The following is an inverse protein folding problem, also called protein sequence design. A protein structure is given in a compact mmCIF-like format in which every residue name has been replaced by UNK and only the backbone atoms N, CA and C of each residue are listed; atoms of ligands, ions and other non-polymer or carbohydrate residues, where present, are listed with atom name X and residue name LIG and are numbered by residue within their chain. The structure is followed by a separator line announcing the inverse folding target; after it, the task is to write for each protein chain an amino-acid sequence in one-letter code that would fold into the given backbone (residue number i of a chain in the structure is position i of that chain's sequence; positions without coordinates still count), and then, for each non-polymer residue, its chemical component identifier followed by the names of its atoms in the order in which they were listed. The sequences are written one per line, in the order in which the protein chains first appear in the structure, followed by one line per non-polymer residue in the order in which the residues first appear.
data_IF_621949899810
#
_entry.id   IF_621949899810
#
_cell.length_a   1.000
_cell.length_b   1.000
_cell.length_c   1.000
_cell.angle_alpha   90.00
_cell.angle_beta   90.00
_cell.angle_gamma   90.00
#
_symmetry.space_group_name_H-M   'P 1'
#
loop_
_entity.id
_entity.type
_entity.pdbx_description
1 polymer ?
#
# COMPACT_ATOMS: atom_id res chain seq x y z
N UNK A 1 -5.95 8.80 9.04
CA UNK A 1 -6.93 8.23 9.11
C UNK A 1 -8.33 9.03 9.58
N UNK A 2 -9.25 9.08 8.82
CA UNK A 2 -10.42 9.92 9.28
C UNK A 2 -11.04 8.78 10.56
N UNK A 3 -11.64 7.59 10.75
CA UNK A 3 -11.91 7.16 11.69
C UNK A 3 -11.00 5.30 11.37
N UNK A 4 -11.62 5.01 12.71
CA UNK A 4 -11.16 3.51 13.05
C UNK A 4 -12.90 2.87 13.51
N UNK A 5 -13.25 2.13 12.56
CA UNK A 5 -14.38 1.56 12.60
C UNK A 5 -14.87 0.69 13.62
N UNK A 6 -15.57 0.46 14.23
CA UNK A 6 -15.88 -0.30 15.47
C UNK A 6 -15.95 -1.52 14.99
N UNK A 7 -14.93 -2.55 15.90
CA UNK A 7 -14.52 -3.97 15.95
C UNK A 7 -15.39 -4.67 16.35
N UNK A 8 -16.15 -4.11 17.30
CA UNK A 8 -16.91 -5.10 18.23
C UNK A 8 -17.36 -6.35 18.29
N UNK A 9 -17.45 -6.63 16.53
CA UNK A 9 -17.68 -8.21 16.64
C UNK A 9 -16.12 -9.10 16.51
N UNK A 10 -15.12 -8.49 16.93
CA UNK A 10 -14.25 -9.34 16.48
C UNK A 10 -14.03 -10.24 18.40
N UNK A 11 -12.94 -10.94 18.56
CA UNK A 11 -12.64 -11.81 19.63
C UNK A 11 -11.52 -10.51 19.87
N UNK A 12 -11.48 -10.47 21.55
CA UNK A 12 -10.83 -9.56 22.14
C UNK A 12 -9.48 -9.98 22.29
N UNK A 13 -8.64 -11.34 21.42
CA UNK A 13 -7.53 -11.44 21.14
C UNK A 13 -7.22 -11.37 20.02
N UNK A 14 -8.14 -10.59 18.95
CA UNK A 14 -7.69 -9.86 17.91
C UNK A 14 -6.19 -9.07 17.96
N UNK A 15 -5.14 -9.48 17.39
CA UNK A 15 -4.12 -8.90 17.91
C UNK A 15 -3.66 -7.24 16.90
N UNK A 16 -4.34 -7.15 15.68
CA UNK A 16 -4.36 -5.70 14.82
C UNK A 16 -5.94 -5.26 14.61
N UNK A 17 -6.62 -5.67 15.19
CA UNK A 17 -7.98 -4.86 15.14
C UNK A 17 -7.99 -3.74 14.18
N UNK A 18 -7.27 -2.73 13.69
CA UNK A 18 -7.09 -1.63 13.02
C UNK A 18 -5.47 -1.46 12.07
N UNK A 19 -6.06 -1.44 11.01
CA UNK A 19 -4.81 -1.39 10.41
C UNK A 19 -4.48 -0.59 9.19
N UNK A 20 -3.79 0.20 8.92
CA UNK A 20 -3.01 1.41 7.89
C UNK A 20 -1.88 1.34 7.39
N UNK A 21 -1.67 1.15 6.24
CA UNK A 21 -0.50 1.05 5.76
C UNK A 21 -0.41 1.88 4.30
N UNK A 22 0.46 2.54 4.35
CA UNK A 22 0.85 3.75 2.73
C UNK A 22 1.84 3.90 2.02
N UNK A 23 2.11 3.93 1.10
CA UNK A 23 3.81 3.82 0.46
C UNK A 23 3.44 3.61 -0.75
N UNK A 24 4.42 3.56 -1.68
CA UNK A 24 4.83 2.65 -2.83
C UNK A 24 4.54 1.36 -3.48
N UNK A 25 4.41 1.49 -4.46
CA UNK A 25 4.80 -0.44 -4.88
C UNK A 25 4.56 -0.47 -6.15
N UNK A 26 4.81 -1.38 -7.32
CA UNK A 26 4.90 -1.79 -8.64
C UNK A 26 3.47 -2.16 -8.96
N UNK A 27 2.83 -2.02 -10.04
CA UNK A 27 1.64 -2.29 -10.30
C UNK A 27 1.10 -3.58 -10.34
N UNK A 28 2.72 -4.46 -10.63
CA UNK A 28 2.82 -6.32 -10.60
C UNK A 28 2.44 -6.55 -9.05
N UNK A 29 2.76 -5.97 -8.11
CA UNK A 29 2.83 -6.39 -6.50
C UNK A 29 1.05 -6.73 -6.53
N UNK A 30 0.93 -7.90 -5.67
CA UNK A 30 -0.14 -7.77 -4.54
C UNK A 30 -0.22 -6.98 -4.04
N UNK A 31 -1.72 -7.36 -2.88
CA UNK A 31 -2.46 -6.27 -2.43
C UNK A 31 -1.91 -6.07 -1.17
N UNK A 32 -0.48 -6.80 -0.84
CA UNK A 32 -0.31 -7.19 0.51
C UNK A 32 0.99 -5.89 0.63
N UNK A 33 0.69 -4.92 0.73
CA UNK A 33 1.81 -3.53 1.23
C UNK A 33 2.62 -3.80 2.05
N UNK A 34 3.92 -4.07 1.44
CA UNK A 34 5.31 -4.46 2.25
C UNK A 34 5.44 -5.63 2.20
N UNK A 35 4.85 -6.26 2.08
CA UNK A 35 5.24 -8.02 1.85
C UNK A 35 5.73 -8.63 0.79
N UNK A 36 5.97 -7.93 -0.04
CA UNK A 36 6.98 -8.57 -1.63
C UNK A 36 8.05 -7.49 -1.81
N UNK A 37 9.07 -7.99 -2.74
CA UNK A 37 9.95 -7.14 -3.18
C UNK A 37 8.95 -6.21 -4.40
N UNK A 38 10.12 -4.93 -4.13
CA UNK A 38 9.68 -3.40 -4.85
C UNK A 38 7.69 -3.03 -4.13
N UNK A 39 7.62 -3.38 -2.65
CA UNK A 39 6.68 -3.19 -2.25
C UNK A 39 6.96 -2.36 -0.96
N UNK A 40 6.88 -0.83 -0.69
CA UNK A 40 7.20 0.11 -0.06
C UNK A 40 6.08 0.12 1.03
N UNK A 41 6.05 0.29 2.41
CA UNK A 41 4.69 0.53 3.11
C UNK A 41 5.60 1.44 4.82
N UNK A 42 4.62 2.13 4.92
CA UNK A 42 4.70 2.47 6.24
C UNK A 42 3.83 2.25 7.29
N UNK A 43 3.54 1.85 7.90
CA UNK A 43 2.24 0.93 9.10
C UNK A 43 1.82 2.20 9.99
N UNK A 44 0.87 2.27 10.76
CA UNK A 44 0.30 2.77 11.63
C UNK A 44 0.90 2.38 12.56
N UNK A 45 1.79 1.39 12.97
CA UNK A 45 2.57 0.93 14.20
C UNK A 45 4.02 1.96 14.22
N UNK A 46 4.55 2.89 12.96
CA UNK A 46 5.38 3.29 12.88
C UNK A 46 6.77 2.61 12.25
N UNK A 47 6.49 1.87 12.01
CA UNK A 47 7.66 0.71 11.13
C UNK A 47 7.44 0.86 9.51
N UNK A 48 9.03 1.21 8.83
CA UNK A 48 8.75 1.02 7.27
C UNK A 48 8.79 -0.98 7.66
N UNK A 49 8.16 -1.10 5.98
CA UNK A 49 8.04 -2.54 5.52
C UNK A 49 7.98 -2.66 3.91
N UNK A 50 9.25 -3.78 4.11
CA UNK A 50 9.35 -4.30 2.42
C UNK A 50 9.70 -6.12 2.39
N UNK A 51 9.35 -6.71 1.46
CA UNK A 51 9.34 -7.77 1.48
C UNK A 51 9.63 -8.92 2.69
N UNK A 52 8.41 -8.21 3.70
CA UNK A 52 8.20 -8.95 4.78
C UNK A 52 8.96 -8.43 5.71
N UNK A 53 9.30 -7.63 5.70
CA UNK A 53 10.50 -7.25 6.80
C UNK A 53 10.33 -6.19 7.35
N UNK A 54 9.86 -5.99 8.78
CA UNK A 54 9.04 -4.49 9.29
C UNK A 54 10.37 -4.28 10.11
N UNK A 55 10.62 -2.60 10.23
CA UNK A 55 11.68 -2.37 10.60
C UNK A 55 11.18 -1.14 11.33
N UNK A 56 11.68 -0.32 12.49
CA UNK A 56 11.13 0.57 13.27
C UNK A 56 12.07 1.61 12.15
N UNK A 57 10.97 2.96 11.98
CA UNK A 57 11.39 3.80 11.28
C UNK A 57 11.04 5.18 11.61
N UNK A 58 9.88 5.67 12.05
CA UNK A 58 9.06 6.85 12.59
C UNK A 58 7.76 6.39 13.35
N UNK A 59 7.17 7.55 13.40
CA UNK A 59 6.18 7.34 15.06
C UNK A 59 5.09 7.10 14.56
N UNK A 60 4.47 6.36 15.14
CA UNK A 60 3.12 5.39 15.25
C UNK A 60 2.07 6.78 14.74
N UNK A 61 0.92 6.17 14.05
CA UNK A 61 -0.23 6.94 13.47
C UNK A 61 -1.58 6.54 13.26
N UNK A 62 -2.51 7.56 13.70
CA UNK A 62 -4.03 6.78 13.80
C UNK A 62 -4.52 8.14 13.11
N UNK A 63 -5.48 7.86 13.60
CA UNK A 63 -7.19 8.92 13.57
C UNK A 63 -6.50 10.09 13.87
N UNK A 64 -6.78 11.04 13.11
CA UNK A 64 -6.34 12.54 12.59
C UNK A 64 -5.34 13.03 11.89
N UNK A 65 -4.75 11.55 11.61
CA UNK A 65 -3.30 11.93 11.47
C UNK A 65 -3.36 11.80 9.93
N UNK A 66 -2.01 13.21 9.15
CA UNK A 66 -2.10 12.86 7.92
C UNK A 66 -0.88 12.81 7.62
N UNK A 67 -0.76 11.55 6.27
CA UNK A 67 0.57 10.81 6.04
C UNK A 67 0.66 11.29 4.70
N UNK A 68 1.66 12.24 4.71
CA UNK A 68 2.43 12.38 3.13
C UNK A 68 3.11 11.27 2.44
N UNK A 69 2.87 11.17 1.62
CA UNK A 69 3.64 9.52 0.77
C UNK A 69 4.71 10.44 -0.07
N UNK A 70 6.13 10.72 -0.25
CA UNK A 70 7.25 11.13 -0.92
C UNK A 70 7.62 10.15 -2.03
N UNK A 71 8.02 10.19 -2.76
CA UNK A 71 9.12 9.76 -3.88
C UNK A 71 9.81 11.05 -4.68
N UNK A 72 11.02 10.34 -4.77
CA UNK A 72 11.92 11.64 -4.84
C UNK A 72 12.61 11.09 -6.37
N UNK A 73 12.55 11.28 -7.34
CA UNK A 73 13.30 10.65 -8.62
C UNK A 73 14.68 11.74 -8.75
N UNK A 74 14.62 12.67 -8.01
CA UNK A 74 15.99 13.90 -8.11
C UNK A 74 17.18 13.06 -7.46
N UNK A 75 17.12 11.91 -6.70
CA UNK A 75 17.64 11.64 -5.60
C UNK A 75 18.99 10.81 -6.72
N UNK A 76 19.76 11.13 -7.63
CA UNK A 76 20.74 11.00 -8.19
C UNK A 76 20.57 9.65 -8.99
N UNK A 77 21.05 8.63 -8.82
CA UNK A 77 20.74 7.27 -9.22
C UNK A 77 19.67 6.55 -8.08
N UNK A 78 19.19 6.75 -7.79
CA UNK A 78 17.93 5.97 -6.86
C UNK A 78 16.63 7.17 -6.35
N UNK A 79 15.88 6.80 -5.68
CA UNK A 79 14.66 6.97 -5.72
C UNK A 79 14.16 6.68 -4.33
N UNK A 80 14.84 8.05 -3.44
CA UNK A 80 13.80 8.22 -2.35
C UNK A 80 12.80 7.90 -1.58
N UNK A 81 12.26 7.14 -1.25
CA UNK A 81 10.71 7.11 -0.08
C UNK A 81 11.01 7.29 1.15
N UNK A 82 10.20 8.74 1.58
CA UNK A 82 10.06 9.20 3.15
C UNK A 82 8.54 9.37 3.17
N UNK A 83 8.41 9.72 4.01
CA UNK A 83 7.41 10.30 4.18
C UNK A 83 7.08 11.58 5.37
N UNK A 84 5.82 12.19 5.65
CA UNK A 84 5.71 13.39 6.56
C UNK A 84 4.34 12.82 7.36
N UNK A 85 4.59 13.12 8.74
CA UNK A 85 3.41 12.85 9.16
C UNK A 85 3.32 14.34 9.72
N UNK A 86 1.59 15.05 9.36
CA UNK A 86 1.20 16.14 9.93
C UNK A 86 2.42 17.17 9.93
N UNK A 87 2.88 17.25 8.89
CA UNK A 87 3.90 18.08 7.96
C UNK A 87 5.75 18.01 8.13
N UNK A 88 5.66 16.86 9.39
CA UNK A 88 6.68 16.74 10.09
C UNK A 88 7.38 16.10 8.87
N UNK A 89 8.81 15.84 8.69
CA UNK A 89 9.53 15.13 7.86
C UNK A 89 10.02 13.92 8.73
N UNK A 90 9.57 12.67 8.39
CA UNK A 90 10.53 10.90 9.37
C UNK A 90 11.69 10.53 8.82
N UNK A 91 12.76 11.71 7.83
CA UNK A 91 13.69 10.52 7.15
C UNK A 91 13.48 9.98 6.08
N UNK A 92 14.77 9.47 5.19
CA UNK A 92 14.34 8.34 4.23
C UNK A 92 13.85 7.13 4.85
N UNK A 93 13.21 6.84 4.29
CA UNK A 93 12.22 5.23 4.61
C UNK A 93 13.08 3.96 3.67
N UNK A 94 13.18 4.37 2.41
CA UNK A 94 13.93 3.37 1.71
C UNK A 94 14.81 4.29 0.56
N UNK A 95 15.43 3.09 -0.35
CA UNK A 95 16.08 4.23 -1.17
C UNK A 95 16.37 3.06 -2.33
N UNK A 96 15.95 3.20 -3.62
CA UNK A 96 15.89 1.70 -4.32
C UNK A 96 16.28 2.63 -5.98
N UNK A 97 17.77 1.44 -6.47
CA UNK A 97 18.13 1.96 -7.51
C UNK A 97 17.41 2.20 -8.80
N UNK A 98 17.72 3.46 -9.59
CA UNK A 98 16.65 3.32 -10.40
C UNK A 98 16.77 2.77 -11.98
N UNK A 99 17.84 1.75 -11.83
CA UNK A 99 18.26 0.43 -12.63
C UNK A 99 17.43 -0.75 -11.98
N UNK A 100 17.11 -0.46 -10.86
CA UNK A 100 16.38 -1.89 -10.34
C UNK A 100 14.91 -1.85 -10.78
N UNK A 101 14.22 -0.44 -10.78
CA UNK A 101 13.16 -0.39 -11.30
C UNK A 101 13.00 -0.26 -12.98
N UNK A 102 14.01 -0.33 -13.48
CA UNK A 102 13.86 -0.72 -14.78
C UNK A 102 12.88 0.02 -15.72
N UNK A 103 12.78 1.57 -15.25
CA UNK A 103 11.40 2.25 -16.02
C UNK A 103 10.23 1.69 -15.34
N UNK A 104 10.08 1.03 -14.62
CA UNK A 104 8.62 0.91 -14.29
C UNK A 104 8.12 1.91 -13.46
N UNK A 105 6.99 2.36 -13.04
CA UNK A 105 6.47 3.37 -12.49
C UNK A 105 6.28 2.49 -11.08
N UNK A 106 6.30 3.64 -10.41
CA UNK A 106 5.75 3.49 -8.41
C UNK A 106 4.13 4.11 -8.77
N UNK A 107 3.13 3.23 -7.86
CA UNK A 107 2.05 3.31 -7.56
C UNK A 107 1.46 3.41 -6.02
N UNK A 108 0.79 5.03 -5.77
CA UNK A 108 0.16 4.98 -4.36
C UNK A 108 -0.17 3.79 -3.90
N UNK A 109 -0.07 3.06 -2.93
CA UNK A 109 -0.77 1.97 -2.56
C UNK A 109 -1.04 2.21 -1.22
N UNK A 110 -2.37 1.42 -0.73
CA UNK A 110 -2.69 1.72 0.59
C UNK A 110 -3.35 0.75 0.76
N UNK A 111 -2.78 -0.23 2.17
CA UNK A 111 -3.32 -1.65 2.66
C UNK A 111 -4.14 -0.71 3.97
N UNK A 112 -5.69 -1.06 4.06
CA UNK A 112 -6.48 -0.68 5.00
C UNK A 112 -6.94 -2.22 5.43
N UNK A 113 -7.31 -1.97 7.10
CA UNK A 113 -8.57 -3.27 8.02
C UNK A 113 -8.85 -2.20 9.12
N UNK A 114 -10.15 -2.14 8.84
CA UNK A 114 -11.24 -1.85 9.42
C UNK A 114 -10.91 0.01 10.02
N UNK A 115 -10.49 0.60 8.86
CA UNK A 115 -10.12 1.68 9.15
C UNK A 115 -11.02 2.70 7.80
N UNK A 116 -11.84 3.68 8.12
CA UNK A 116 -11.57 5.23 6.73
C UNK A 116 -11.07 6.10 6.94
N UNK A 117 -10.29 6.01 5.53
CA UNK A 117 -8.93 6.69 5.18
C UNK A 117 -9.54 7.69 3.98
N UNK A 118 -9.06 8.78 3.61
CA UNK A 118 -9.40 9.74 2.86
C UNK A 118 -7.98 10.11 2.50
N UNK A 119 -7.97 10.37 0.80
CA UNK A 119 -6.67 10.62 -0.63
C UNK A 119 -7.06 11.69 -0.81
N UNK A 120 -5.74 12.36 -0.89
CA UNK A 120 -5.54 13.89 -1.87
C UNK A 120 -4.19 13.63 -2.40
N UNK A 121 -4.66 12.93 -4.21
CA UNK A 121 -3.67 12.96 -4.94
C UNK A 121 -3.88 14.39 -5.78
N UNK A 122 -4.12 15.83 -5.69
CA UNK A 122 -3.84 16.72 -5.98
C UNK A 122 -5.31 16.95 -6.66
N UNK A 123 -6.77 16.13 -6.05
CA UNK A 123 -8.20 16.48 -6.72
C UNK A 123 -8.67 17.46 -6.04
N UNK A 124 -8.20 17.99 -4.72
CA UNK A 124 -8.53 19.07 -3.89
C UNK A 124 -7.36 20.39 -3.93
N UNK A 125 -8.07 21.52 -4.01
CA UNK A 125 -7.25 22.74 -4.48
C UNK A 125 -6.16 22.59 -3.09
N UNK A 126 -6.48 22.21 -2.19
CA UNK A 126 -5.00 22.64 -0.78
C UNK A 126 -4.97 20.99 -0.51
N UNK A 127 -3.32 20.69 -0.07
CA UNK A 127 -3.07 19.56 0.27
C UNK A 127 -3.97 19.63 2.14
N UNK A 128 -3.69 18.45 2.25
CA UNK A 128 -3.80 18.30 3.74
C UNK A 128 -3.00 18.79 4.69
N UNK A 129 -1.81 19.33 4.25
CA UNK A 129 -1.26 19.86 5.30
C UNK A 129 0.07 20.10 3.80
N UNK A 130 0.87 21.13 4.26
CA UNK A 130 1.84 22.00 3.60
C UNK A 130 2.80 20.73 2.66
N UNK A 131 2.80 20.63 1.99
CA UNK A 131 4.41 19.90 1.12
C UNK A 131 5.55 20.37 0.93
N UNK A 132 6.91 19.85 0.76
CA UNK A 132 8.14 20.82 0.60
C UNK A 132 8.10 21.38 -0.59
N UNK A 133 8.59 22.29 -1.09
CA UNK A 133 8.39 22.99 -2.55
C UNK A 133 8.62 22.47 -3.72
N UNK A 134 9.70 21.54 -3.04
CA UNK A 134 10.41 20.67 -4.28
C UNK A 134 9.39 19.49 -5.05
N UNK A 135 8.08 18.99 -4.06
CA UNK A 135 7.15 17.80 -4.55
C UNK A 135 5.46 18.16 -4.61
N UNK A 136 5.28 17.65 -5.51
CA UNK A 136 3.94 18.18 -6.10
C UNK A 136 2.99 17.11 -6.30
N UNK A 137 1.96 16.96 -5.94
CA UNK A 137 0.81 16.07 -5.43
C UNK A 137 0.60 15.14 -7.16
N UNK A 138 0.43 13.92 -7.19
CA UNK A 138 0.89 12.74 -8.42
C UNK A 138 -0.46 13.44 -9.34
N UNK A 139 -1.78 14.02 -9.28
CA UNK A 139 -2.71 14.43 -10.45
C UNK A 139 -1.92 16.03 -10.97
N UNK A 140 -1.28 16.56 -10.21
CA UNK A 140 -0.34 17.83 -11.25
C UNK A 140 0.71 17.33 -12.19
N UNK A 141 1.22 16.30 -12.12
CA UNK A 141 2.62 15.71 -12.76
C UNK A 141 1.76 15.86 -14.58
N UNK A 142 2.83 15.98 -15.68
CA UNK A 142 2.20 15.41 -16.85
C UNK A 142 1.79 14.80 -17.40
N UNK A 143 0.57 14.48 -18.50
CA UNK A 143 0.25 12.77 -18.50
C UNK A 143 1.48 12.27 -18.87
N UNK A 144 2.14 12.79 -19.47
CA UNK A 144 3.27 11.65 -20.55
C UNK A 144 3.83 10.81 -19.36
N UNK A 145 4.12 11.68 -18.08
CA UNK A 145 5.00 11.16 -17.00
C UNK A 145 4.01 10.10 -15.98
N UNK A 146 2.68 10.25 -16.19
CA UNK A 146 1.35 9.20 -15.68
C UNK A 146 1.35 7.85 -16.23
N UNK A 147 1.42 6.64 -15.26
CA UNK A 147 1.19 5.15 -16.23
C UNK A 147 -0.25 5.31 -15.24
N UNK A 148 -1.44 4.09 -16.05
CA UNK A 148 -2.42 4.22 -15.51
C UNK A 148 -2.48 2.75 -14.78
N UNK A 149 -2.49 2.74 -13.88
CA UNK A 149 -2.48 1.06 -13.16
C UNK A 149 -3.62 0.10 -13.33
N UNK A 150 -3.29 -1.08 -13.10
CA UNK A 150 -4.84 -1.76 -12.78
C UNK A 150 -6.06 -1.27 -13.16
N UNK A 151 -6.90 -1.63 -13.80
CA UNK A 151 -8.35 -1.58 -13.81
C UNK A 151 -8.86 -2.66 -12.91
N UNK A 152 -9.51 -2.20 -11.80
CA UNK A 152 -10.41 -3.08 -11.24
C UNK A 152 -12.14 -3.46 -12.41
N UNK A 153 -12.95 -4.81 -11.86
CA UNK A 153 -13.68 -4.94 -12.51
C UNK A 153 -14.61 -3.91 -12.61
N UNK A 154 -15.42 -3.51 -13.89
CA UNK A 154 -15.97 -3.05 -14.25
C UNK A 154 -17.69 -2.89 -13.63
N UNK A 155 -18.12 -3.74 -13.33
CA UNK A 155 -19.34 -4.84 -12.83
C UNK A 155 -19.19 -5.76 -11.72
N UNK A 156 -19.72 -5.90 -10.56
CA UNK A 156 -20.36 -7.14 -9.92
C UNK A 156 -20.32 -8.75 -10.75
N UNK A 157 -20.66 -8.44 -11.94
CA UNK A 157 -21.37 -9.68 -13.06
C UNK A 157 -19.47 -9.96 -13.10
N UNK A 158 -18.22 -9.21 -13.55
CA UNK A 158 -16.86 -9.11 -13.88
C UNK A 158 -16.14 -9.71 -12.85
N UNK A 159 -17.12 -9.58 -11.51
CA UNK A 159 -15.74 -10.02 -9.88
C UNK A 159 -16.05 -11.68 -9.99
N UNK A 160 -14.40 -12.18 -9.34
CA UNK A 160 -14.29 -13.16 -9.78
C UNK A 160 -14.28 -13.94 -7.89
N UNK A 161 -14.80 -14.70 -6.96
CA UNK A 161 -14.84 -15.50 -5.76
C UNK A 161 -14.62 -17.12 -6.14
N UNK A 162 -13.43 -17.07 -5.43
CA UNK A 162 -13.25 -18.38 -5.18
C UNK A 162 -13.13 -18.92 -3.97
N UNK A 163 -14.05 -19.79 -3.71
CA UNK A 163 -13.76 -20.11 -2.20
C UNK A 163 -13.59 -21.89 -2.05
N UNK A 164 -12.48 -21.83 -1.72
CA UNK A 164 -11.89 -23.52 -1.42
C UNK A 164 -12.68 -24.31 -0.54
N UNK A 165 -13.20 -25.22 -0.65
CA UNK A 165 -13.72 -26.64 -0.01
C UNK A 165 -12.84 -27.34 0.35
N UNK A 166 -12.94 -28.08 2.06
CA UNK A 166 -11.92 -29.50 1.69
C UNK A 166 -11.48 -29.68 2.79
N UNK A 167 -10.63 -30.83 3.00
CA UNK A 167 -10.08 -31.18 4.46
C UNK A 167 -8.96 -30.52 4.76
N UNK A 168 -8.69 -30.18 6.03
CA UNK A 168 -6.93 -30.22 6.28
C UNK A 168 -5.55 -30.73 5.18
N UNK A 169 -4.96 -30.11 4.80
CA UNK A 169 -3.94 -30.38 4.26
C UNK A 169 -4.16 -30.93 2.76
N UNK A 170 -5.25 -31.13 2.42
CA UNK A 170 -5.83 -31.52 0.98
C UNK A 170 -5.34 -30.23 -0.13
N UNK A 171 -4.00 -29.52 0.20
CA UNK A 171 -3.64 -28.44 -0.73
C UNK A 171 -4.60 -27.12 -0.94
N UNK A 172 -5.48 -26.60 -0.28
CA UNK A 172 -5.96 -25.47 -1.06
C UNK A 172 -5.61 -24.62 -0.77
N UNK A 173 -4.28 -23.88 -0.31
CA UNK A 173 -3.62 -23.19 -0.07
C UNK A 173 -2.75 -22.99 -0.98
N UNK A 174 -2.54 -24.03 -1.37
CA UNK A 174 -1.33 -24.35 -2.70
C UNK A 174 -2.21 -24.16 -4.11
N UNK A 175 -2.95 -24.56 -4.61
CA UNK A 175 -4.26 -24.31 -5.37
C UNK A 175 -3.97 -22.60 -5.65
N UNK A 176 -4.69 -21.94 -4.60
CA UNK A 176 -5.41 -20.69 -4.67
C UNK A 176 -3.86 -19.89 -4.92
N UNK A 177 -2.78 -20.29 -4.26
CA UNK A 177 -1.19 -19.42 -4.70
C UNK A 177 -0.90 -19.33 -5.89
N UNK A 178 -0.99 -21.04 -6.53
CA UNK A 178 -1.09 -21.06 -8.28
C UNK A 178 -1.52 -20.80 -8.86
N UNK A 179 -3.09 -21.03 -9.01
CA UNK A 179 -3.59 -19.90 -9.05
C UNK A 179 -3.36 -18.79 -9.80
N UNK A 180 -3.70 -18.03 -8.19
CA UNK A 180 -3.18 -16.48 -8.58
C UNK A 180 -2.10 -15.92 -9.15
N UNK A 181 -0.94 -17.19 -9.25
CA UNK A 181 0.33 -16.83 -9.94
C UNK A 181 0.16 -16.90 -11.61
N UNK A 182 -0.93 -17.70 -11.82
CA UNK A 182 -0.82 -18.11 -12.83
C UNK A 182 -1.90 -16.99 -13.93
N UNK A 183 -2.71 -16.05 -13.52
CA UNK A 183 -3.63 -15.33 -13.59
C UNK A 183 -2.77 -13.73 -12.80
N UNK A 184 -1.85 -13.27 -12.59
CA UNK A 184 -1.38 -12.23 -12.56
C UNK A 184 -2.32 -10.89 -12.44
N UNK A 185 -2.58 -10.37 -14.06
CA UNK A 185 -3.01 -9.59 -14.14
C UNK A 185 -4.98 -9.36 -13.45
N UNK A 186 -5.11 -10.54 -12.64
CA UNK A 186 -6.43 -11.00 -11.81
C UNK A 186 -6.50 -10.12 -10.43
N UNK A 187 -5.10 -9.97 -10.19
CA UNK A 187 -4.76 -9.14 -8.47
C UNK A 187 -5.70 -10.35 -7.64
N UNK A 188 -5.64 -11.56 -7.67
CA UNK A 188 -6.47 -11.75 -6.24
C UNK A 188 -5.77 -11.81 -4.97
N UNK A 189 -6.80 -11.34 -3.96
CA UNK A 189 -6.12 -10.97 -3.10
C UNK A 189 -7.09 -12.50 -2.17
N UNK A 190 -6.25 -13.26 -1.51
CA UNK A 190 -5.87 -14.59 -1.11
C UNK A 190 -6.37 -14.25 0.53
N UNK A 191 -7.92 -14.69 0.81
CA UNK A 191 -8.00 -14.51 2.20
C UNK A 191 -7.97 -16.10 2.70
N UNK A 192 -7.20 -16.20 4.16
CA UNK A 192 -7.14 -17.43 4.85
C UNK A 192 -7.02 -16.83 6.15
N UNK A 193 -6.80 -17.57 7.11
CA UNK A 193 -6.30 -17.55 8.29
C UNK A 193 -5.40 -16.85 8.51
N UNK A 194 -4.56 -16.66 8.03
CA UNK A 194 -2.92 -15.97 7.89
C UNK A 194 -2.84 -15.02 7.25
N UNK A 195 -3.86 -14.34 6.46
CA UNK A 195 -3.78 -13.29 5.48
C UNK A 195 -3.95 -12.41 6.38
N UNK A 196 -3.89 -11.20 6.76
CA UNK A 196 -4.37 -9.57 7.07
C UNK A 196 -5.36 -9.27 6.51
#
# INVERSE_FOLDING_TARGET
VMEEISVQHLPSSEPDPHVVRVGWSLDSCSTQLGEEPFSFGYGGTGRKSTEGKFEIYGEAFGESDVIACLADFEAGEEVELSFLKNGQWLGVAFRVPKGALAGRALFPHVLVKNCAVEFNFGQRPEPFWPLPATFTLIQHLPLGQRLRGTLGPKSKAECEILMMVGLPAAGKTTWAVKHAAANPGKKYNILGTNAI
#
